data_IF_890035025662
#
_entry.id   IF_890035025662
#
_cell.length_a   1.000
_cell.length_b   1.000
_cell.length_c   1.000
_cell.angle_alpha   90.00
_cell.angle_beta   90.00
_cell.angle_gamma   90.00
#
_symmetry.space_group_name_H-M   'P 1'
#
loop_
_entity.id
_entity.type
_entity.pdbx_description
1 polymer ?
#
# COMPACT_ATOMS: atom_id res chain seq x y z
N UNK A 1 -15.79 -38.61 -46.65
CA UNK A 1 -15.50 -37.78 -45.46
C UNK A 1 -16.31 -38.20 -44.11
N UNK A 2 -16.65 -39.06 -43.76
CA UNK A 2 -17.27 -39.59 -42.75
C UNK A 2 -16.06 -40.00 -41.33
N UNK A 3 -14.99 -40.37 -41.58
CA UNK A 3 -13.35 -40.59 -40.77
C UNK A 3 -12.86 -39.70 -40.12
N UNK A 4 -13.42 -37.94 -40.63
CA UNK A 4 -12.70 -37.51 -39.49
C UNK A 4 -12.89 -36.77 -38.50
N UNK A 5 -14.54 -37.11 -38.13
CA UNK A 5 -15.40 -36.90 -37.11
C UNK A 5 -14.56 -37.58 -35.50
N UNK A 6 -14.37 -38.63 -35.51
CA UNK A 6 -13.85 -39.41 -34.26
C UNK A 6 -12.04 -38.58 -33.75
N UNK A 7 -11.59 -38.45 -35.12
CA UNK A 7 -10.15 -37.82 -34.69
C UNK A 7 -10.26 -35.87 -34.49
N UNK A 8 -10.97 -35.20 -35.11
CA UNK A 8 -11.32 -34.42 -34.84
C UNK A 8 -12.02 -33.50 -33.22
N UNK A 9 -13.37 -34.74 -32.87
CA UNK A 9 -13.90 -35.21 -31.56
C UNK A 9 -12.81 -34.95 -30.68
N UNK A 10 -11.77 -35.92 -30.93
CA UNK A 10 -10.80 -36.22 -29.84
C UNK A 10 -9.93 -34.54 -29.71
N UNK A 11 -9.53 -34.44 -30.40
CA UNK A 11 -8.59 -33.09 -30.98
C UNK A 11 -9.09 -32.04 -29.91
N UNK A 12 -10.59 -31.52 -30.23
CA UNK A 12 -11.22 -30.44 -29.94
C UNK A 12 -11.61 -30.75 -28.21
N UNK A 13 -11.74 -32.40 -28.01
CA UNK A 13 -12.28 -32.71 -26.41
C UNK A 13 -10.65 -32.14 -25.68
N UNK A 14 -9.17 -32.22 -26.26
CA UNK A 14 -8.20 -32.40 -25.99
C UNK A 14 -8.02 -30.60 -25.52
N UNK A 15 -8.31 -30.02 -26.40
CA UNK A 15 -7.99 -28.46 -26.92
C UNK A 15 -8.73 -28.15 -25.41
N UNK A 16 -10.23 -28.12 -25.31
CA UNK A 16 -11.03 -27.72 -24.57
C UNK A 16 -10.50 -28.23 -22.88
N UNK A 17 -10.26 -28.79 -23.29
CA UNK A 17 -9.75 -29.75 -21.40
C UNK A 17 -8.69 -28.90 -21.24
N UNK A 18 -7.30 -28.82 -21.71
CA UNK A 18 -6.59 -28.15 -22.10
C UNK A 18 -6.60 -26.62 -21.60
N UNK A 19 -7.81 -25.80 -22.45
CA UNK A 19 -8.11 -24.54 -21.99
C UNK A 19 -9.20 -24.74 -20.44
N UNK A 20 -9.31 -25.71 -19.94
CA UNK A 20 -10.34 -25.32 -18.19
C UNK A 20 -9.10 -25.69 -17.59
N UNK A 21 -8.14 -26.47 -18.30
CA UNK A 21 -6.85 -26.71 -16.91
C UNK A 21 -5.96 -25.35 -16.81
N UNK A 22 -6.16 -25.10 -17.85
CA UNK A 22 -4.98 -23.44 -17.96
C UNK A 22 -5.78 -22.55 -17.25
N UNK A 23 -7.46 -22.48 -17.11
CA UNK A 23 -8.08 -21.52 -16.28
C UNK A 23 -7.86 -21.71 -15.00
N UNK A 24 -8.20 -23.11 -14.31
CA UNK A 24 -7.65 -23.54 -13.02
C UNK A 24 -6.13 -22.95 -13.07
N UNK A 25 -5.57 -23.44 -13.24
CA UNK A 25 -4.40 -22.76 -13.18
C UNK A 25 -3.50 -21.47 -13.18
N UNK A 26 -4.37 -20.68 -13.77
CA UNK A 26 -4.28 -19.04 -13.62
C UNK A 26 -5.07 -18.89 -12.60
N UNK A 27 -6.06 -19.08 -12.15
CA UNK A 27 -7.03 -19.08 -11.15
C UNK A 27 -6.15 -19.27 -9.65
N UNK A 28 -5.76 -19.82 -9.59
CA UNK A 28 -4.86 -20.61 -8.57
C UNK A 28 -4.17 -19.95 -8.21
N UNK A 29 -3.26 -19.18 -9.26
CA UNK A 29 -1.80 -18.05 -9.10
C UNK A 29 -2.52 -16.64 -8.87
N UNK A 30 -3.41 -16.61 -9.61
CA UNK A 30 -4.22 -15.13 -9.14
C UNK A 30 -4.27 -15.27 -7.68
N UNK A 31 -5.07 -16.20 -7.31
CA UNK A 31 -4.99 -16.23 -5.70
C UNK A 31 -4.37 -16.28 -4.89
N UNK A 32 -3.22 -16.93 -5.26
CA UNK A 32 -2.08 -17.02 -4.32
C UNK A 32 -1.10 -15.93 -4.58
N UNK A 33 -1.34 -14.97 -5.50
CA UNK A 33 -0.47 -13.71 -5.56
C UNK A 33 -1.72 -12.27 -4.66
N UNK A 34 -3.07 -12.49 -4.68
CA UNK A 34 -3.50 -11.73 -3.62
C UNK A 34 -3.31 -12.15 -2.54
N UNK A 35 -3.34 -13.32 -2.13
CA UNK A 35 -3.10 -13.65 -0.41
C UNK A 35 -1.40 -12.97 -0.43
N UNK A 36 -0.54 -13.02 -1.14
CA UNK A 36 0.56 -12.59 -0.61
C UNK A 36 0.51 -11.48 -0.67
N UNK A 37 0.19 -10.30 -1.54
CA UNK A 37 -0.06 -8.81 -2.03
C UNK A 37 -1.03 -8.42 0.08
N UNK A 38 -2.17 -9.31 0.49
CA UNK A 38 -2.67 -8.81 1.49
C UNK A 38 -2.08 -8.89 2.65
N UNK A 39 -1.40 -10.02 2.56
CA UNK A 39 -0.19 -10.35 4.05
C UNK A 39 0.95 -9.22 4.31
N UNK A 40 1.52 -8.78 3.04
CA UNK A 40 2.07 -7.54 2.70
C UNK A 40 1.77 -6.34 2.90
N UNK A 41 0.76 -6.08 2.49
CA UNK A 41 -0.16 -5.40 3.14
C UNK A 41 -0.27 -5.02 4.46
N UNK A 42 -1.13 -6.21 5.18
CA UNK A 42 -0.73 -6.13 6.28
C UNK A 42 0.34 -5.74 7.07
N UNK A 43 1.51 -6.03 7.05
CA UNK A 43 2.31 -5.87 7.38
C UNK A 43 3.01 -4.74 7.28
N UNK A 44 2.69 -4.05 6.03
CA UNK A 44 3.19 -2.63 6.02
C UNK A 44 2.08 -1.53 6.21
N UNK A 45 0.89 -2.02 7.07
CA UNK A 45 -0.28 -1.02 7.03
C UNK A 45 0.16 -0.62 8.69
N UNK A 46 0.82 0.81 8.71
CA UNK A 46 0.89 1.68 9.77
C UNK A 46 -0.54 2.20 10.22
N UNK A 47 -1.30 1.37 11.25
CA UNK A 47 -2.28 1.43 11.64
C UNK A 47 -1.87 2.47 12.68
N UNK A 48 -2.46 3.73 13.07
CA UNK A 48 -2.21 4.83 13.94
C UNK A 48 -4.17 4.91 14.61
N UNK A 49 -4.23 4.57 15.56
CA UNK A 49 -5.49 4.91 16.57
C UNK A 49 -5.26 6.57 16.86
N UNK A 50 -6.64 7.48 16.55
CA UNK A 50 -6.70 8.80 17.22
C UNK A 50 -7.15 8.18 18.75
N UNK A 51 -7.06 8.61 19.81
CA UNK A 51 -7.58 9.01 20.60
C UNK A 51 -8.28 10.82 21.22
N UNK A 52 -8.99 10.75 21.84
CA UNK A 52 -9.50 12.12 22.77
C UNK A 52 -8.00 12.51 23.41
N UNK A 53 -7.36 12.25 23.82
CA UNK A 53 -6.24 11.74 24.31
C UNK A 53 -4.57 11.92 23.60
N UNK A 54 -4.92 12.01 22.01
CA UNK A 54 -3.88 12.09 21.67
C UNK A 54 -3.53 13.37 21.19
N UNK A 55 -1.80 13.48 21.54
CA UNK A 55 -1.20 14.79 21.71
C UNK A 55 -0.63 15.15 20.66
N UNK A 56 0.13 16.23 20.41
CA UNK A 56 0.79 16.99 19.38
C UNK A 56 2.11 16.66 20.28
N UNK A 57 2.97 16.15 19.06
CA UNK A 57 4.62 15.54 19.83
C UNK A 57 5.33 17.07 19.79
N UNK A 58 4.59 18.18 19.17
CA UNK A 58 5.38 19.25 19.06
C UNK A 58 4.82 20.20 19.95
N UNK A 59 3.89 20.89 20.23
CA UNK A 59 2.98 21.49 20.52
C UNK A 59 2.42 20.89 21.87
N UNK A 60 1.96 19.64 22.34
CA UNK A 60 1.74 19.14 23.47
C UNK A 60 -0.14 19.63 24.00
N UNK A 61 -0.36 19.89 22.24
CA UNK A 61 -2.02 19.90 22.52
C UNK A 61 -2.64 18.68 22.10
N UNK A 62 -3.71 18.45 22.74
CA UNK A 62 -5.07 17.20 21.95
C UNK A 62 -5.29 17.26 20.53
N UNK A 63 -4.75 16.25 19.66
CA UNK A 63 -5.16 16.49 18.08
C UNK A 63 -6.85 16.51 18.02
N UNK A 64 -7.73 16.34 18.63
CA UNK A 64 -8.99 16.07 18.54
C UNK A 64 -9.86 15.87 17.19
N UNK A 65 -10.76 17.09 16.67
CA UNK A 65 -10.95 16.61 15.49
C UNK A 65 -10.17 17.18 14.46
N UNK A 66 -8.77 18.15 15.05
CA UNK A 66 -8.08 18.92 13.92
C UNK A 66 -7.37 18.30 13.51
N UNK A 67 -6.81 19.09 11.96
CA UNK A 67 -5.59 18.39 10.68
C UNK A 67 -4.93 17.79 10.84
N UNK A 68 -4.13 16.11 10.95
CA UNK A 68 -3.09 16.19 11.63
C UNK A 68 -2.32 15.83 10.22
N UNK A 69 -0.90 14.93 10.80
CA UNK A 69 0.28 14.91 10.04
C UNK A 69 1.19 13.59 10.79
N UNK A 70 1.24 12.25 10.16
CA UNK A 70 2.03 11.33 11.34
C UNK A 70 3.45 11.16 10.17
N UNK A 71 4.16 11.29 10.74
CA UNK A 71 5.55 10.69 10.42
C UNK A 71 6.47 9.48 10.49
N UNK A 72 7.07 8.92 9.18
CA UNK A 72 7.22 8.27 9.05
C UNK A 72 7.64 7.03 9.73
N UNK A 73 7.75 7.40 11.09
CA UNK A 73 7.86 6.48 12.29
C UNK A 73 6.74 5.51 12.62
N UNK A 74 5.53 6.12 11.96
CA UNK A 74 4.24 5.51 12.25
C UNK A 74 3.86 5.64 13.75
N UNK A 75 4.32 6.35 14.58
CA UNK A 75 4.13 6.97 16.03
C UNK A 75 4.23 8.07 16.49
N UNK A 76 4.87 9.38 16.00
CA UNK A 76 4.69 10.46 15.96
C UNK A 76 3.50 11.39 15.53
N UNK A 77 2.73 11.59 16.12
CA UNK A 77 1.32 12.63 15.26
C UNK A 77 1.46 14.11 15.80
N UNK A 78 1.53 14.75 14.99
CA UNK A 78 1.41 16.12 14.80
C UNK A 78 -0.08 16.98 14.37
N UNK A 79 0.15 18.06 15.02
CA UNK A 79 -0.69 19.17 14.04
C UNK A 79 -0.08 19.44 12.60
N UNK A 80 -1.31 19.38 11.56
CA UNK A 80 -0.20 19.88 10.05
C UNK A 80 0.26 20.88 9.98
N UNK A 81 -0.82 21.87 10.75
CA UNK A 81 0.37 23.16 10.98
C UNK A 81 1.69 23.27 11.61
N UNK A 82 1.70 22.32 12.64
CA UNK A 82 2.94 21.90 13.45
C UNK A 82 3.98 20.92 12.59
N UNK A 83 3.67 20.78 11.89
CA UNK A 83 3.97 19.96 10.53
C UNK A 83 4.48 20.86 9.45
N UNK A 84 4.10 22.03 9.51
CA UNK A 84 4.24 22.91 8.37
C UNK A 84 5.62 23.70 8.63
N UNK A 85 5.37 24.44 9.77
CA UNK A 85 6.07 25.04 10.35
C UNK A 85 7.57 24.35 10.96
N UNK A 86 7.58 23.10 11.04
CA UNK A 86 8.65 22.57 11.35
C UNK A 86 9.24 22.10 9.80
N UNK A 87 9.28 22.75 9.30
CA UNK A 87 9.22 21.88 7.66
C UNK A 87 10.17 23.21 6.81
N UNK A 88 9.27 24.43 7.44
CA UNK A 88 9.83 25.98 6.84
C UNK A 88 10.89 25.83 8.08
N UNK A 89 11.29 25.90 9.09
CA UNK A 89 12.25 25.71 10.13
C UNK A 89 13.80 25.30 9.21
N UNK A 90 13.18 23.64 8.85
CA UNK A 90 14.04 23.29 8.41
C UNK A 90 14.40 23.22 6.41
N UNK A 91 14.16 24.30 6.13
CA UNK A 91 14.59 25.02 4.97
C UNK A 91 15.42 26.15 4.84
N UNK A 92 15.21 26.72 6.04
CA UNK A 92 15.59 28.03 6.46
C UNK A 92 17.21 27.44 7.06
N UNK A 93 17.09 26.55 7.89
CA UNK A 93 18.38 26.06 8.06
C UNK A 93 19.59 25.55 7.49
N UNK A 94 19.09 25.66 6.18
CA UNK A 94 20.23 25.02 4.73
C UNK A 94 20.95 26.36 4.99
N UNK A 95 20.47 27.40 5.01
CA UNK A 95 20.51 28.57 3.68
C UNK A 95 21.72 29.94 5.30
N UNK A 96 22.33 29.57 5.69
CA UNK A 96 22.52 30.15 6.85
C UNK A 96 23.91 30.24 7.27
N UNK A 97 24.52 29.34 7.03
CA UNK A 97 26.24 28.82 6.79
C UNK A 97 26.96 29.57 6.05
N UNK A 98 26.36 30.24 5.18
CA UNK A 98 27.75 30.98 4.40
C UNK A 98 27.94 32.82 4.19
N UNK A 99 28.02 33.07 5.36
CA UNK A 99 28.55 34.68 5.28
C UNK A 99 29.44 35.23 6.48
N UNK A 100 30.59 34.91 6.67
CA UNK A 100 31.64 35.97 7.85
C UNK A 100 32.73 35.06 7.20
N UNK A 101 33.71 35.96 6.73
CA UNK A 101 34.09 37.25 6.73
C UNK A 101 34.83 37.53 5.10
#
# INVERSE_FOLDING_TARGET
MQNLLPFLGSLLRKSSEAYRNFSVIKSLRESENLQVKDELYNQRKAVLKITSDSMCSLCNKKIGTSVFAVYPNGKTIVHFVCFRDSQNMKAVGRGSQLRKR
#
